data_IF_607070137675
#
_entry.id   IF_607070137675
#
_cell.length_a   1.000
_cell.length_b   1.000
_cell.length_c   1.000
_cell.angle_alpha   90.00
_cell.angle_beta   90.00
_cell.angle_gamma   90.00
#
_symmetry.space_group_name_H-M   'P 1'
#
loop_
_entity.id
_entity.type
_entity.pdbx_description
1 polymer ?
#
# COMPACT_ATOMS: atom_id res chain seq x y z
N UNK A 1 -8.71 3.90 17.10
CA UNK A 1 -9.69 3.72 15.87
C UNK A 1 -9.28 4.57 14.79
N UNK A 2 -10.39 6.15 15.33
CA UNK A 2 -10.76 6.80 14.54
C UNK A 2 -8.89 8.01 13.97
N UNK A 3 -8.17 7.83 14.65
CA UNK A 3 -7.31 8.48 14.14
C UNK A 3 -6.11 7.56 13.13
N UNK A 4 -6.12 5.93 13.47
CA UNK A 4 -5.83 5.10 12.72
C UNK A 4 -6.15 5.57 10.91
N UNK A 5 -7.61 5.56 11.09
CA UNK A 5 -8.26 5.58 9.58
C UNK A 5 -7.54 7.12 9.20
N UNK A 6 -7.76 8.19 9.63
CA UNK A 6 -7.30 9.20 9.17
C UNK A 6 -5.99 9.31 8.55
N UNK A 7 -5.13 8.65 9.49
CA UNK A 7 -3.25 8.07 9.18
C UNK A 7 -3.56 7.27 8.14
N UNK A 8 -4.48 6.32 8.00
CA UNK A 8 -4.32 6.01 6.62
C UNK A 8 -5.06 6.09 5.38
N UNK A 9 -6.11 6.73 5.94
CA UNK A 9 -6.52 7.46 4.22
C UNK A 9 -5.39 8.47 3.75
N UNK A 10 -4.79 9.20 4.94
CA UNK A 10 -3.37 10.35 4.06
C UNK A 10 -2.44 9.62 3.65
N UNK A 11 -2.39 8.78 4.71
CA UNK A 11 -1.01 7.22 3.39
C UNK A 11 -1.48 7.13 2.06
N UNK A 12 -2.73 6.95 2.10
CA UNK A 12 -2.98 6.21 0.48
C UNK A 12 -3.14 7.76 -0.03
N UNK A 13 -3.63 8.92 0.26
CA UNK A 13 -3.62 10.27 -0.67
C UNK A 13 -1.91 10.58 -1.07
N UNK A 14 -1.15 10.50 0.23
CA UNK A 14 0.18 10.74 -0.56
C UNK A 14 0.93 9.93 -0.97
N UNK A 15 0.82 9.14 -1.12
CA UNK A 15 1.30 8.03 -2.38
C UNK A 15 0.39 7.93 -3.55
N UNK A 16 -0.61 8.75 -3.62
CA UNK A 16 -1.50 9.04 -4.75
C UNK A 16 -0.73 10.54 -5.80
N UNK A 17 0.68 10.36 -6.32
CA UNK A 17 1.52 11.30 -6.45
C UNK A 17 2.19 10.91 -7.73
N UNK A 18 1.76 9.68 -8.72
CA UNK A 18 2.84 9.37 -9.89
C UNK A 18 1.38 7.67 -10.46
N UNK A 19 1.97 8.35 -11.84
CA UNK A 19 0.52 7.41 -12.59
C UNK A 19 1.16 5.61 -12.12
N UNK A 20 -0.25 5.09 -12.07
CA UNK A 20 0.00 3.54 -11.69
C UNK A 20 0.37 3.23 -10.29
N UNK A 21 1.03 4.35 -9.39
CA UNK A 21 1.19 3.88 -8.35
C UNK A 21 -0.61 3.63 -7.59
N UNK A 22 -0.94 4.45 -7.12
CA UNK A 22 -2.33 4.19 -6.05
C UNK A 22 -2.77 2.91 -6.52
N UNK A 23 -3.57 2.69 -7.95
CA UNK A 23 -3.87 1.56 -8.55
C UNK A 23 -3.83 0.31 -8.21
N UNK A 24 -2.10 0.21 -8.96
CA UNK A 24 -1.75 -1.07 -9.43
C UNK A 24 -1.19 -1.68 -7.62
N UNK A 25 -1.18 -0.85 -6.56
CA UNK A 25 -0.44 -1.36 -5.48
C UNK A 25 -2.37 -1.84 -4.90
N UNK A 26 -3.15 -0.64 -4.92
CA UNK A 26 -4.12 -1.48 -4.54
C UNK A 26 -4.75 -2.53 -5.36
N UNK A 27 -4.48 -2.56 -6.25
CA UNK A 27 -4.76 -4.03 -7.06
C UNK A 27 -4.44 -5.29 -6.09
N UNK A 28 -2.78 -5.16 -5.56
CA UNK A 28 -1.93 -6.06 -4.91
C UNK A 28 -2.84 -6.23 -3.54
N UNK A 29 -3.02 -5.23 -2.85
CA UNK A 29 -3.31 -5.88 -1.73
C UNK A 29 -4.91 -6.47 -1.82
N UNK A 30 -5.65 -6.29 -2.63
CA UNK A 30 -7.07 -6.32 -2.56
C UNK A 30 -7.12 -7.99 -3.15
N UNK A 31 -6.30 -7.91 -4.18
CA UNK A 31 -5.92 -9.65 -4.68
C UNK A 31 -4.88 -10.64 -3.63
N UNK A 32 -4.54 -9.60 -2.62
CA UNK A 32 -3.55 -10.54 -1.35
C UNK A 32 -4.84 -11.17 -0.54
N UNK A 33 -5.35 -10.21 -0.25
CA UNK A 33 -7.01 -10.80 0.41
C UNK A 33 -7.93 -12.10 -0.17
N UNK A 34 -7.88 -11.67 -1.73
CA UNK A 34 -8.89 -12.72 -2.13
C UNK A 34 -7.58 -14.38 -1.76
N UNK A 35 -6.52 -14.10 -2.37
CA UNK A 35 -5.83 -15.00 -1.75
C UNK A 35 -5.46 -15.69 -0.81
N UNK A 36 -5.88 -15.22 0.42
CA UNK A 36 -5.87 -15.44 1.25
C UNK A 36 -6.83 -16.33 1.87
N UNK A 37 -8.26 -15.66 1.21
CA UNK A 37 -9.37 -16.27 1.77
C UNK A 37 -9.06 -18.06 1.02
N UNK A 38 -8.53 -18.66 0.67
CA UNK A 38 -8.29 -19.79 -0.22
C UNK A 38 -9.69 -20.04 -0.62
N UNK A 39 -10.77 -19.53 -1.31
CA UNK A 39 -11.95 -19.66 -1.57
C UNK A 39 -11.70 -19.96 -2.88
N UNK A 40 -12.99 -20.99 -3.50
CA UNK A 40 -13.05 -20.47 -4.83
C UNK A 40 -13.31 -19.47 -5.46
N UNK A 41 -13.39 -19.54 -6.43
CA UNK A 41 -13.57 -18.45 -7.42
C UNK A 41 -15.14 -17.99 -7.44
N UNK A 42 -16.06 -19.41 -7.72
CA UNK A 42 -17.59 -19.92 -7.53
C UNK A 42 -17.77 -19.37 -6.54
N UNK A 43 -17.15 -19.68 -5.04
CA UNK A 43 -17.71 -19.32 -3.83
C UNK A 43 -17.02 -17.68 -3.53
N UNK A 44 -16.47 -17.05 -4.05
CA UNK A 44 -16.09 -15.26 -3.59
C UNK A 44 -17.44 -14.81 -4.98
N UNK A 45 -17.93 -15.43 -5.95
CA UNK A 45 -18.90 -14.93 -6.16
C UNK A 45 -20.01 -15.47 -6.10
N UNK A 46 -20.30 -16.02 -4.92
CA UNK A 46 -21.57 -16.33 -4.63
C UNK A 46 -21.51 -16.36 -2.97
N UNK A 47 -20.60 -16.14 -1.95
CA UNK A 47 -20.21 -15.70 -0.81
C UNK A 47 -20.67 -14.62 -0.07
N UNK A 48 -20.60 -14.45 1.20
CA UNK A 48 -20.67 -12.96 2.15
C UNK A 48 -20.37 -11.76 0.68
N UNK A 49 -20.71 -10.83 1.28
CA UNK A 49 -20.91 -9.16 0.79
C UNK A 49 -19.30 -8.26 0.68
N UNK A 50 -18.53 -9.28 1.32
CA UNK A 50 -17.09 -8.67 2.02
C UNK A 50 -16.14 -8.78 0.35
N UNK A 51 -15.92 -10.39 -0.16
CA UNK A 51 -15.56 -10.85 -1.03
C UNK A 51 -15.90 -10.59 -2.67
N UNK A 52 -16.84 -10.37 -2.52
CA UNK A 52 -17.85 -9.80 -3.91
C UNK A 52 -17.14 -8.47 -4.33
N UNK A 53 -17.33 -7.32 -3.10
CA UNK A 53 -16.92 -6.03 -3.17
C UNK A 53 -15.38 -6.00 -3.22
N UNK A 54 -14.70 -6.78 -2.43
CA UNK A 54 -13.18 -6.72 -3.26
C UNK A 54 -12.89 -7.10 -4.48
N UNK A 55 -13.61 -8.09 -5.13
CA UNK A 55 -13.82 -8.10 -6.39
C UNK A 55 -13.90 -7.16 -7.37
N UNK A 56 -15.09 -6.56 -7.35
CA UNK A 56 -15.73 -5.15 -7.68
C UNK A 56 -14.92 -4.16 -7.93
N UNK A 57 -13.97 -4.49 -6.36
CA UNK A 57 -13.20 -2.91 -6.95
C UNK A 57 -11.51 -3.33 -7.56
N UNK A 58 -11.68 -4.44 -7.88
CA UNK A 58 -10.08 -4.96 -8.33
C UNK A 58 -10.84 -4.82 -10.30
N UNK A 59 -12.09 -4.96 -10.37
CA UNK A 59 -12.50 -5.09 -11.81
C UNK A 59 -12.92 -3.30 -12.20
N UNK A 60 -13.17 -2.48 -10.88
CA UNK A 60 -13.29 -1.07 -11.18
C UNK A 60 -11.61 -0.50 -11.21
N UNK A 61 -10.94 -1.06 -10.58
CA UNK A 61 -9.10 -0.70 -10.68
C UNK A 61 -8.40 -1.11 -11.97
N UNK A 62 -9.24 -2.22 -12.40
CA UNK A 62 -8.29 -2.15 -13.74
C UNK A 62 -8.71 -1.71 -14.77
N UNK A 63 -9.91 -1.29 -14.91
CA UNK A 63 -10.59 -0.48 -15.43
C UNK A 63 -9.97 1.30 -15.77
N UNK A 64 -9.94 1.85 -14.08
CA UNK A 64 -9.58 2.85 -13.95
C UNK A 64 -7.32 3.03 -14.18
N UNK A 65 -6.73 1.49 -13.97
CA UNK A 65 -5.59 1.71 -14.94
C UNK A 65 -5.31 1.64 -16.17
N UNK A 66 -6.50 1.01 -17.20
CA UNK A 66 -6.41 1.12 -18.63
C UNK A 66 -6.25 2.53 -19.09
N UNK A 67 -6.96 4.07 -17.90
CA UNK A 67 -6.60 5.26 -18.30
C UNK A 67 -5.37 6.38 -17.46
N UNK A 68 -4.83 5.48 -16.38
CA UNK A 68 -4.48 5.66 -15.22
C UNK A 68 -2.78 5.36 -15.59
N UNK A 69 -2.65 3.91 -15.98
CA UNK A 69 -0.76 3.57 -16.42
C UNK A 69 -0.33 3.85 -17.45
N UNK A 70 -0.16 5.48 -17.86
CA UNK A 70 0.22 5.99 -19.12
C UNK A 70 1.38 6.98 -18.68
N UNK A 71 2.39 7.35 -19.35
CA UNK A 71 3.21 8.16 -18.95
C UNK A 71 2.79 9.88 -18.77
N UNK A 72 1.20 9.88 -19.91
CA UNK A 72 0.43 10.41 -19.42
C UNK A 72 -1.03 10.00 -19.03
N UNK A 73 -1.32 10.48 -18.09
CA UNK A 73 -2.58 9.60 -17.53
C UNK A 73 -4.02 10.35 -17.60
N UNK A 74 -5.02 9.84 -18.36
CA UNK A 74 -5.94 10.10 -18.78
C UNK A 74 -7.28 10.59 -17.57
N UNK A 75 -7.31 9.54 -16.90
CA UNK A 75 -7.76 9.48 -15.60
C UNK A 75 -7.13 9.79 -14.15
N UNK A 76 -7.06 10.28 -13.42
CA UNK A 76 -5.93 10.36 -12.03
C UNK A 76 -7.74 10.38 -10.84
N UNK A 77 -7.29 9.75 -9.95
CA UNK A 77 -7.61 9.74 -8.50
C UNK A 77 -7.88 10.93 -7.82
N UNK A 78 -7.00 11.39 -7.92
CA UNK A 78 -7.04 12.91 -7.03
C UNK A 78 -7.52 12.65 -5.75
N UNK A 79 -7.35 13.82 -5.14
CA UNK A 79 -7.64 13.75 -3.56
C UNK A 79 -8.40 13.04 -2.56
N UNK A 80 -10.05 13.26 -3.50
CA UNK A 80 -11.15 12.67 -3.10
C UNK A 80 -11.15 10.90 -3.99
N UNK A 81 -10.56 10.25 -4.82
CA UNK A 81 -10.53 8.99 -5.25
C UNK A 81 -9.45 8.57 -4.72
N UNK A 82 -8.72 8.65 -3.79
CA UNK A 82 -7.29 7.97 -3.23
C UNK A 82 -7.89 7.81 -1.98
N UNK A 83 -8.35 8.95 -1.32
CA UNK A 83 -9.07 9.09 0.54
C UNK A 83 -9.96 7.96 0.08
N UNK A 84 -10.91 8.03 -0.55
CA UNK A 84 -11.80 7.28 -0.42
C UNK A 84 -11.23 5.64 -0.70
N UNK A 85 -10.76 5.01 -1.90
CA UNK A 85 -9.48 3.88 -2.05
C UNK A 85 -9.21 3.53 -0.42
N UNK A 86 -8.31 4.60 -0.14
CA UNK A 86 -7.87 4.19 0.96
C UNK A 86 -8.54 3.55 2.11
N UNK A 87 -10.12 3.78 2.18
CA UNK A 87 -11.43 3.80 2.77
C UNK A 87 -11.80 2.46 2.36
N UNK A 88 -11.69 2.03 1.66
CA UNK A 88 -12.19 0.53 1.35
C UNK A 88 -11.36 -0.15 1.38
N UNK A 89 -9.76 0.25 1.08
CA UNK A 89 -8.94 -0.58 1.62
C UNK A 89 -8.73 -1.35 2.78
N UNK A 90 -8.51 -0.25 3.67
CA UNK A 90 -8.77 -0.89 5.12
C UNK A 90 -9.87 -1.28 5.89
N UNK A 91 -11.50 -0.45 5.31
CA UNK A 91 -12.47 -1.13 5.43
C UNK A 91 -12.62 -2.75 4.97
N UNK A 92 -11.83 -3.39 3.74
CA UNK A 92 -11.77 -4.58 3.47
C UNK A 92 -10.99 -5.39 4.28
N UNK A 93 -9.59 -4.58 4.67
CA UNK A 93 -8.93 -5.12 5.62
C UNK A 93 -9.20 -5.43 7.08
N UNK A 94 -9.92 -4.91 7.29
CA UNK A 94 -10.61 -4.97 8.90
C UNK A 94 -11.55 -5.72 9.18
N UNK A 95 -12.48 -5.65 7.89
CA UNK A 95 -13.57 -6.58 7.60
C UNK A 95 -13.44 -7.97 7.46
N UNK A 96 -12.55 -8.18 6.57
CA UNK A 96 -11.61 -9.36 6.15
C UNK A 96 -11.24 -10.19 7.57
N UNK A 97 -12.44 -11.18 8.21
CA UNK A 97 -12.87 -11.89 9.06
C UNK A 97 -12.34 -13.71 9.03
N UNK A 98 -12.28 -13.59 7.33
CA UNK A 98 -12.55 -14.62 6.62
C UNK A 98 -11.02 -15.06 5.98
N UNK A 99 -10.63 -16.44 5.86
CA UNK A 99 -10.88 -17.62 6.65
C UNK A 99 -9.06 -18.28 6.30
N UNK A 100 -9.34 -19.68 7.43
CA UNK A 100 -8.17 -20.50 7.12
C UNK A 100 -6.80 -20.16 7.74
N UNK A 101 -6.29 -19.07 7.69
CA UNK A 101 -5.48 -18.41 7.94
C UNK A 101 -5.43 -18.23 9.97
N UNK A 102 -6.34 -17.86 10.39
CA UNK A 102 -6.90 -17.58 11.57
C UNK A 102 -7.85 -18.84 12.18
N UNK A 103 -7.97 -20.14 11.57
CA UNK A 103 -8.38 -21.14 11.94
C UNK A 103 -7.34 -22.48 12.22
N UNK A 104 -6.15 -22.27 11.48
CA UNK A 104 -4.91 -23.28 11.20
C UNK A 104 -3.99 -23.45 12.51
N UNK A 105 -3.82 -21.61 12.63
CA UNK A 105 -2.96 -21.03 13.76
C UNK A 105 -3.36 -20.31 15.11
N UNK A 106 -3.00 -21.57 15.98
CA UNK A 106 -3.41 -20.59 17.65
C UNK A 106 -3.54 -18.92 17.82
N UNK A 107 -3.33 -18.48 16.78
CA UNK A 107 -2.54 -16.74 17.34
C UNK A 107 -3.25 -16.24 16.48
N UNK A 108 -4.24 -15.33 17.66
CA UNK A 108 -5.21 -13.80 17.67
C UNK A 108 -3.78 -12.88 16.72
N UNK A 109 -2.80 -12.92 16.93
CA UNK A 109 -1.78 -12.07 16.49
C UNK A 109 -1.78 -12.27 14.83
N UNK A 110 -1.98 -13.33 13.93
CA UNK A 110 -1.66 -13.19 12.94
C UNK A 110 -2.30 -12.29 11.77
N UNK A 111 -3.81 -12.30 12.00
CA UNK A 111 -4.80 -11.54 11.48
C UNK A 111 -4.45 -9.74 11.20
N UNK A 112 -3.72 -9.31 12.66
CA UNK A 112 -3.51 -7.94 12.87
C UNK A 112 -2.60 -7.51 12.07
N UNK A 113 -1.26 -8.54 12.18
CA UNK A 113 -0.09 -8.04 11.25
C UNK A 113 -0.30 -8.21 9.87
N UNK A 114 -0.95 -8.64 9.22
CA UNK A 114 -1.35 -8.86 7.91
C UNK A 114 -1.56 -7.27 7.73
N UNK A 115 -2.63 -6.51 8.12
CA UNK A 115 -2.94 -5.38 8.03
C UNK A 115 -1.51 -4.25 7.43
N UNK A 116 -1.02 -3.73 8.62
CA UNK A 116 -0.06 -3.15 7.99
C UNK A 116 1.31 -3.59 7.29
N UNK A 117 1.34 -4.97 7.30
CA UNK A 117 2.16 -5.40 5.95
C UNK A 117 1.63 -5.87 4.82
N UNK A 118 0.27 -5.82 4.64
CA UNK A 118 -0.15 -6.09 3.48
C UNK A 118 0.08 -4.44 2.69
N UNK A 119 0.45 -3.67 3.39
CA UNK A 119 0.54 -2.09 3.10
C UNK A 119 1.79 -2.19 3.52
N UNK A 120 3.04 -2.61 3.44
CA UNK A 120 4.37 -2.49 4.07
C UNK A 120 5.29 -1.26 3.55
N UNK A 121 5.28 -1.17 2.28
CA UNK A 121 5.50 0.05 1.52
C UNK A 121 5.38 1.23 1.60
N UNK A 122 4.19 1.47 1.58
CA UNK A 122 3.22 2.68 1.66
C UNK A 122 3.24 3.12 3.43
N UNK A 123 3.06 1.90 4.17
CA UNK A 123 3.58 2.61 5.36
C UNK A 123 4.93 2.44 6.13
N UNK A 124 6.24 1.84 5.69
CA UNK A 124 7.47 2.09 5.74
C UNK A 124 7.29 4.12 4.96
N UNK A 125 7.16 4.16 3.64
CA UNK A 125 7.79 5.09 3.19
C UNK A 125 6.75 6.45 3.84
N UNK A 126 5.64 6.47 4.27
CA UNK A 126 5.05 7.61 4.65
C UNK A 126 5.45 7.81 6.28
N UNK A 127 5.78 6.69 6.93
CA UNK A 127 6.33 6.71 8.41
C UNK A 127 7.87 7.51 8.09
N UNK A 128 8.18 7.01 7.47
CA UNK A 128 9.81 7.67 7.37
C UNK A 128 9.58 8.97 6.65
N UNK A 129 8.70 9.55 5.97
CA UNK A 129 9.01 10.26 5.39
C UNK A 129 7.85 11.73 6.41
N UNK A 130 6.98 11.19 7.36
CA UNK A 130 6.69 12.16 8.33
C UNK A 130 7.48 11.97 9.30
N UNK A 131 8.25 11.21 9.95
CA UNK A 131 9.10 11.33 11.07
C UNK A 131 10.53 12.24 10.52
N UNK A 132 10.89 12.22 9.39
CA UNK A 132 11.80 13.18 9.02
C UNK A 132 11.39 14.79 8.99
N UNK A 133 10.00 15.00 8.51
CA UNK A 133 9.30 16.22 8.36
C UNK A 133 9.20 16.57 9.71
N UNK A 134 9.06 15.84 10.97
CA UNK A 134 8.39 16.54 12.38
C UNK A 134 9.89 17.06 12.61
N UNK A 135 11.47 16.16 12.16
CA UNK A 135 12.45 16.37 12.59
C UNK A 135 13.12 17.82 12.29
N UNK A 136 12.68 17.65 11.07
CA UNK A 136 12.86 19.16 10.12
C UNK A 136 11.91 20.45 10.39
N UNK A 137 11.05 19.97 11.39
CA UNK A 137 9.90 20.97 11.82
C UNK A 137 9.35 21.60 10.67
N UNK A 138 8.95 20.60 9.71
CA UNK A 138 8.22 21.00 8.53
C UNK A 138 6.67 21.02 8.70
N UNK A 139 5.61 21.75 8.27
CA UNK A 139 4.24 21.11 8.28
C UNK A 139 3.82 20.02 8.08
N UNK A 140 4.02 18.94 8.35
CA UNK A 140 3.21 17.44 8.02
C UNK A 140 2.16 17.93 6.80
N UNK A 141 1.04 18.81 7.17
CA UNK A 141 -0.33 18.51 6.35
C UNK A 141 0.02 19.51 5.27
N UNK A 142 0.84 19.86 4.64
CA UNK A 142 1.42 20.47 3.40
C UNK A 142 2.02 19.71 2.27
N UNK A 143 1.50 19.42 1.54
CA UNK A 143 2.20 18.88 -0.26
C UNK A 143 3.51 18.33 -0.06
N UNK A 144 3.99 17.06 0.04
CA UNK A 144 5.49 17.56 -0.05
C UNK A 144 6.25 16.61 -0.90
N UNK A 145 7.33 16.22 -1.31
CA UNK A 145 7.95 15.57 -2.65
C UNK A 145 9.01 14.79 -1.80
N UNK A 146 8.76 14.02 -0.77
CA UNK A 146 9.24 13.75 0.02
C UNK A 146 9.95 11.86 0.42
N UNK A 147 8.94 11.49 -0.49
CA UNK A 147 8.46 10.17 -0.54
C UNK A 147 9.99 9.93 -1.31
N UNK A 148 10.14 8.05 -0.82
CA UNK A 148 11.08 7.54 -1.47
C UNK A 148 10.87 7.62 -3.17
N UNK A 149 9.64 6.96 -3.35
CA UNK A 149 9.08 7.07 -4.92
C UNK A 149 9.60 8.34 -5.32
N UNK A 150 9.14 9.41 -5.16
CA UNK A 150 9.18 10.96 -5.35
C UNK A 150 11.02 10.91 -6.28
N UNK A 151 11.50 10.64 -4.95
CA UNK A 151 13.44 10.65 -5.48
C UNK A 151 13.33 10.06 -6.58
N UNK A 152 12.88 8.56 -6.19
CA UNK A 152 13.57 7.65 -7.99
C UNK A 152 13.28 8.50 -9.41
N UNK A 153 11.72 8.83 -9.39
CA UNK A 153 11.40 9.69 -10.27
C UNK A 153 11.52 11.09 -10.85
N UNK A 154 12.12 11.59 -9.68
CA UNK A 154 12.06 13.31 -10.27
C UNK A 154 14.06 13.22 -9.73
N UNK A 155 14.42 13.00 -8.62
CA UNK A 155 15.96 13.11 -8.60
C UNK A 155 16.59 11.97 -9.44
N UNK A 156 16.02 10.92 -9.44
CA UNK A 156 16.58 10.23 -10.04
C UNK A 156 16.54 9.58 -11.56
N UNK A 157 15.60 10.34 -12.33
CA UNK A 157 15.13 10.52 -13.12
C UNK A 157 14.72 9.11 -14.07
N UNK A 158 13.97 8.66 -12.98
CA UNK A 158 13.49 7.15 -13.22
C UNK A 158 12.11 7.03 -13.81
N UNK A 159 11.48 6.38 -14.61
CA UNK A 159 10.28 6.60 -15.53
C UNK A 159 9.28 6.22 -14.44
N UNK A 160 8.07 7.12 -14.09
CA UNK A 160 6.92 7.05 -12.88
C UNK A 160 6.64 5.61 -13.20
N UNK A 161 6.06 5.09 -14.21
CA UNK A 161 5.25 3.95 -14.29
C UNK A 161 6.11 2.52 -14.07
N UNK A 162 7.04 2.47 -14.27
CA UNK A 162 8.11 1.39 -13.75
C UNK A 162 8.24 1.63 -12.44
N UNK A 163 8.19 2.62 -11.69
CA UNK A 163 8.21 2.54 -10.30
C UNK A 163 7.31 2.44 -9.57
N UNK A 164 5.50 2.73 -10.17
CA UNK A 164 4.77 2.04 -9.88
C UNK A 164 4.48 0.36 -10.03
N UNK A 165 5.24 0.18 -10.73
CA UNK A 165 5.26 -1.38 -10.97
C UNK A 165 5.91 -2.10 -9.98
N UNK A 166 7.36 -1.50 -10.22
CA UNK A 166 8.21 -2.07 -8.96
C UNK A 166 7.87 -1.95 -7.79
N UNK A 167 7.32 -0.94 -6.78
CA UNK A 167 6.48 -0.86 -5.82
C UNK A 167 5.44 -1.79 -5.70
N UNK A 168 4.61 -2.07 -7.16
CA UNK A 168 3.33 -3.06 -6.82
C UNK A 168 4.26 -4.81 -7.37
N UNK A 169 5.00 -5.12 -7.52
CA UNK A 169 5.77 -6.83 -7.91
C UNK A 169 6.34 -6.62 -6.23
N UNK A 170 7.08 -5.71 -5.41
CA UNK A 170 8.07 -5.87 -4.50
C UNK A 170 6.61 -6.23 -3.27
N UNK A 171 5.47 -5.25 -3.01
CA UNK A 171 4.23 -5.67 -2.10
C UNK A 171 3.87 -6.94 -2.82
N UNK A 172 3.94 -7.38 -3.90
CA UNK A 172 3.53 -8.39 -4.01
C UNK A 172 4.14 -9.74 -3.50
N UNK A 173 5.46 -10.10 -3.51
CA UNK A 173 6.20 -10.17 -3.34
C UNK A 173 6.32 -10.41 -1.67
N UNK A 174 6.05 -9.37 -0.74
CA UNK A 174 5.61 -9.06 0.90
C UNK A 174 4.69 -10.02 0.71
N UNK A 175 3.47 -9.56 0.38
CA UNK A 175 2.26 -10.23 0.47
C UNK A 175 2.31 -11.78 0.52
N UNK A 176 2.94 -12.31 -0.50
CA UNK A 176 2.92 -13.70 -0.65
C UNK A 176 3.81 -14.54 -0.05
N UNK A 177 5.23 -14.21 0.29
CA UNK A 177 5.76 -14.60 1.44
C UNK A 177 5.55 -14.53 2.65
N UNK A 178 4.52 -13.48 3.29
CA UNK A 178 3.85 -13.37 4.57
C UNK A 178 2.69 -14.61 4.96
N UNK A 179 1.61 -14.45 3.20
CA UNK A 179 0.67 -15.33 3.35
C UNK A 179 1.50 -17.43 3.30
N UNK A 180 2.41 -17.69 2.76
CA UNK A 180 2.45 -18.90 2.54
C UNK A 180 3.72 -19.34 3.60
N UNK A 181 4.21 -18.45 4.34
CA UNK A 181 4.98 -18.99 5.29
C UNK A 181 4.53 -19.04 6.63
N UNK A 182 3.18 -18.39 6.69
CA UNK A 182 2.31 -18.51 7.76
C UNK A 182 2.77 -17.10 8.94
N UNK A 183 3.32 -16.38 7.93
CA UNK A 183 4.02 -15.21 8.76
C UNK A 183 4.19 -15.53 9.87
N UNK A 184 3.97 -14.37 11.20
CA UNK A 184 4.45 -13.78 12.42
C UNK A 184 5.03 -12.67 12.89
N UNK A 185 5.37 -11.97 13.58
CA UNK A 185 6.13 -10.72 14.59
C UNK A 185 7.89 -10.47 13.83
N UNK A 186 8.47 -11.92 14.09
CA UNK A 186 9.62 -11.24 13.65
C UNK A 186 9.69 -11.44 12.56
N UNK A 187 9.23 -12.11 11.51
CA UNK A 187 8.84 -12.15 9.50
C UNK A 187 8.40 -10.59 9.42
N UNK A 188 7.40 -10.16 10.20
CA UNK A 188 7.21 -8.82 9.93
C UNK A 188 7.75 -7.37 10.02
N UNK A 189 8.60 -8.05 11.70
CA UNK A 189 9.81 -6.78 11.86
C UNK A 189 10.96 -6.98 10.80
N UNK A 190 10.83 -7.98 9.99
CA UNK A 190 12.36 -8.29 9.37
C UNK A 190 11.77 -7.55 8.47
N UNK A 191 10.62 -7.58 7.62
CA UNK A 191 10.25 -6.74 6.47
C UNK A 191 10.08 -5.44 6.54
N UNK A 192 9.97 -4.69 7.52
CA UNK A 192 9.48 -3.51 7.96
C UNK A 192 11.10 -2.50 8.47
N UNK A 193 12.13 -3.96 8.99
CA UNK A 193 13.78 -3.33 8.89
C UNK A 193 13.94 -3.55 7.17
N UNK A 194 14.15 -4.33 6.73
CA UNK A 194 14.48 -4.60 5.43
C UNK A 194 14.11 -3.23 4.47
N UNK A 195 12.89 -2.99 4.91
CA UNK A 195 12.30 -1.84 3.79
C UNK A 195 12.65 -0.54 4.41
N UNK A 196 13.14 -0.28 5.56
CA UNK A 196 13.38 1.07 6.38
C UNK A 196 14.70 1.10 5.70
N UNK A 197 15.65 0.20 5.59
CA UNK A 197 16.91 0.51 5.51
C UNK A 197 16.84 0.49 3.79
N UNK A 198 16.46 0.18 2.96
CA UNK A 198 16.42 0.51 1.71
C UNK A 198 15.76 1.79 1.33
N UNK A 199 14.47 2.35 2.05
CA UNK A 199 14.01 3.28 2.41
C UNK A 199 15.35 4.52 2.41
N UNK A 200 16.41 4.19 3.81
CA UNK A 200 17.37 4.84 4.16
C UNK A 200 18.25 5.04 2.68
N UNK A 201 18.75 3.67 2.11
CA UNK A 201 19.48 4.03 1.21
C UNK A 201 19.07 4.95 -0.33
N UNK A 202 17.93 4.81 -0.12
CA UNK A 202 17.51 5.87 -1.40
C UNK A 202 17.31 7.26 -1.10
N UNK A 203 17.27 7.10 0.40
CA UNK A 203 17.11 8.71 0.67
C UNK A 203 18.45 9.56 1.15
N UNK A 204 19.52 8.58 1.36
CA UNK A 204 20.55 8.74 2.12
C UNK A 204 21.64 9.77 1.31
N UNK A 205 21.23 10.67 0.25
CA UNK A 205 22.23 11.31 -0.21
C UNK A 205 20.77 12.67 -0.95
N UNK A 206 19.84 12.91 -0.19
CA UNK A 206 18.86 13.83 0.36
C UNK A 206 19.52 15.43 0.11
N UNK A 207 19.16 16.14 -0.83
CA UNK A 207 19.54 17.48 -1.05
C UNK A 207 18.59 18.33 0.03
N UNK A 208 19.74 19.15 0.94
CA UNK A 208 19.23 19.97 2.05
C UNK A 208 17.80 20.91 2.08
N UNK A 209 17.90 21.73 3.24
CA UNK A 209 16.60 22.47 2.82
C UNK A 209 16.23 23.60 1.71
N UNK A 210 17.50 23.91 1.39
CA UNK A 210 17.88 24.95 0.52
C UNK A 210 17.31 24.52 -0.74
N UNK A 211 16.86 23.42 -1.10
CA UNK A 211 16.95 22.70 -2.64
C UNK A 211 15.22 22.22 -2.53
N UNK A 212 14.34 22.54 -1.71
CA UNK A 212 12.96 22.03 -1.74
C UNK A 212 11.93 24.20 -1.80
#
# INVERSE_FOLDING_TARGET
MILLLVVWMNMFNFMDGSNGMLGLYALVVLASVLFSSGLPVQLILSGGSLYHMSFILILALLVFLAGNLRKHAVWIAGDAGSVVLGLLVIWILLTDRSGTALQAVDEANFSWLFIPVSCALFVTDTGWTLIRRIYLRQPVWQRHRLHAYQMLIYHKDKNPVLIAFAYAVLQLLVNMLFLISGGGVWMAIGIFVVLSAAWWMINRNWPEKSDL
#
